data_IF_897573116686
#
_entry.id   IF_897573116686
#
_cell.length_a   1.000
_cell.length_b   1.000
_cell.length_c   1.000
_cell.angle_alpha   90.00
_cell.angle_beta   90.00
_cell.angle_gamma   90.00
#
_symmetry.space_group_name_H-M   'P 1'
#
loop_
_entity.id
_entity.type
_entity.pdbx_description
1 polymer ?
#
# COMPACT_ATOMS: atom_id res chain seq x y z
N UNK A 1 -9.54 2.23 -13.58
CA UNK A 1 -10.11 2.93 -12.87
C UNK A 1 -9.10 4.19 -12.91
N UNK A 2 -10.58 4.73 -12.94
CA UNK A 2 -9.65 6.42 -13.00
C UNK A 2 -9.84 7.60 -11.30
N UNK A 3 -9.53 8.58 -11.92
CA UNK A 3 -9.31 10.22 -11.20
C UNK A 3 -10.58 9.79 -9.98
N UNK A 4 -12.29 9.38 -10.73
CA UNK A 4 -12.62 9.59 -9.87
C UNK A 4 -13.29 8.17 -8.56
N UNK A 5 -11.96 7.09 -8.93
CA UNK A 5 -12.50 5.50 -7.83
C UNK A 5 -12.12 5.82 -6.93
N UNK A 6 -12.83 5.91 -5.67
CA UNK A 6 -12.40 6.23 -4.16
C UNK A 6 -11.47 5.13 -3.73
N UNK A 7 -11.57 3.98 -4.81
CA UNK A 7 -10.74 3.14 -3.80
C UNK A 7 -9.41 2.76 -4.33
N UNK A 8 -9.18 3.32 -5.12
CA UNK A 8 -7.66 3.90 -5.79
C UNK A 8 -6.49 4.83 -5.42
N UNK A 9 -5.75 4.50 -5.34
CA UNK A 9 -4.36 5.09 -5.06
C UNK A 9 -4.13 6.58 -5.96
N UNK A 10 -4.97 6.53 -7.09
CA UNK A 10 -5.14 7.66 -8.50
C UNK A 10 -6.27 8.34 -7.63
N UNK A 11 -7.32 7.87 -7.82
CA UNK A 11 -8.35 8.97 -7.04
C UNK A 11 -8.05 9.67 -6.14
N UNK A 12 -7.83 8.72 -4.99
CA UNK A 12 -7.27 9.27 -3.29
C UNK A 12 -6.76 10.38 -3.79
N UNK A 13 -5.91 10.15 -4.52
CA UNK A 13 -4.61 11.32 -4.94
C UNK A 13 -5.29 12.95 -5.09
N UNK A 14 -5.99 12.51 -5.89
CA UNK A 14 -6.92 13.68 -7.03
C UNK A 14 -7.69 14.32 -5.97
N UNK A 15 -8.33 13.89 -5.14
CA UNK A 15 -9.27 14.00 -3.85
C UNK A 15 -8.66 14.77 -2.97
N UNK A 16 -7.54 14.56 -2.33
CA UNK A 16 -6.99 15.22 -1.91
C UNK A 16 -6.50 13.99 0.03
N UNK A 17 -7.46 13.13 -0.54
CA UNK A 17 -7.75 12.15 0.82
C UNK A 17 -6.75 11.44 1.02
N UNK A 18 -5.61 11.22 0.45
CA UNK A 18 -4.31 9.96 0.05
C UNK A 18 -3.96 10.34 1.51
N UNK A 19 -3.01 9.51 2.62
CA UNK A 19 -3.28 9.09 3.78
C UNK A 19 -1.33 8.65 3.06
N UNK A 20 -0.64 9.23 2.88
CA UNK A 20 0.77 8.93 3.12
C UNK A 20 1.66 7.97 3.72
N UNK A 21 1.28 8.05 5.17
CA UNK A 21 1.79 7.52 6.50
C UNK A 21 1.11 5.88 6.25
N UNK A 22 -0.18 5.95 6.18
CA UNK A 22 -1.03 4.79 5.87
C UNK A 22 -0.26 3.87 5.06
N UNK A 23 -0.04 4.22 3.52
CA UNK A 23 0.52 3.32 2.78
C UNK A 23 2.01 3.35 3.25
N UNK A 24 2.80 4.05 3.13
CA UNK A 24 4.11 3.61 4.05
C UNK A 24 4.55 2.58 5.35
N UNK A 25 3.11 2.70 5.82
CA UNK A 25 2.73 1.28 6.95
C UNK A 25 2.52 0.13 6.52
N UNK A 26 1.85 -0.16 5.26
CA UNK A 26 1.19 -1.01 4.40
C UNK A 26 2.55 -1.50 3.94
N UNK A 27 3.23 -0.66 3.03
CA UNK A 27 4.45 -1.23 2.35
C UNK A 27 5.65 -1.72 3.43
N UNK A 28 5.34 -1.49 4.43
CA UNK A 28 6.77 -2.32 5.32
C UNK A 28 5.99 -3.35 5.83
N UNK A 29 4.87 -3.50 6.40
CA UNK A 29 4.50 -4.99 6.84
C UNK A 29 4.54 -6.06 5.19
N UNK A 30 4.19 -5.12 4.55
CA UNK A 30 4.37 -6.50 2.81
C UNK A 30 6.00 -6.97 2.89
N UNK A 31 6.91 -5.95 3.18
CA UNK A 31 7.81 -6.13 3.04
C UNK A 31 8.56 -7.24 4.20
N UNK A 32 8.10 -6.88 5.33
CA UNK A 32 8.45 -7.71 6.37
C UNK A 32 7.81 -9.21 6.48
N UNK A 33 6.14 -9.32 6.12
CA UNK A 33 6.16 -10.01 5.91
C UNK A 33 6.70 -11.16 4.70
N UNK A 34 7.11 -10.49 3.74
CA UNK A 34 8.11 -11.10 2.55
C UNK A 34 9.06 -12.07 3.14
N UNK A 35 9.88 -11.35 4.52
CA UNK A 35 11.36 -11.11 4.25
C UNK A 35 10.87 -13.07 5.69
N UNK A 36 9.86 -12.98 6.42
CA UNK A 36 9.40 -13.77 7.01
C UNK A 36 9.04 -15.26 6.13
N UNK A 37 8.05 -15.21 4.97
CA UNK A 37 8.64 -16.17 4.26
C UNK A 37 9.82 -16.84 3.54
N UNK A 38 10.27 -16.09 2.98
CA UNK A 38 11.73 -16.50 2.34
C UNK A 38 12.84 -16.91 3.37
N UNK A 39 12.58 -16.89 4.97
CA UNK A 39 13.50 -17.90 5.34
C UNK A 39 12.53 -18.90 6.20
N UNK A 40 11.81 -19.55 5.80
CA UNK A 40 11.01 -21.01 5.77
C UNK A 40 10.89 -21.83 4.62
N UNK A 41 11.93 -21.68 3.86
CA UNK A 41 12.17 -22.60 2.77
C UNK A 41 13.70 -22.59 2.51
N UNK A 42 14.03 -23.37 3.53
CA UNK A 42 16.06 -23.35 3.35
C UNK A 42 16.11 -24.70 4.45
#
# INVERSE_FOLDING_TARGET
MGKGDRRTRRGKIFRGTFNKKKFKKKKLKKRLAKQKNSGMTS
#
